data_IF_225936571130
#
_entry.id   IF_225936571130
#
_cell.length_a   1.000
_cell.length_b   1.000
_cell.length_c   1.000
_cell.angle_alpha   90.00
_cell.angle_beta   90.00
_cell.angle_gamma   90.00
#
_symmetry.space_group_name_H-M   'P 1'
#
loop_
_entity.id
_entity.type
_entity.pdbx_description
1 polymer ?
#
# COMPACT_ATOMS: atom_id res chain seq x y z
N UNK A 1 -16.46 2.76 -1.98
CA UNK A 1 -17.13 1.72 -2.30
C UNK A 1 -15.66 1.15 -2.11
N UNK A 2 -16.22 -0.26 -1.82
CA UNK A 2 -14.99 -1.29 -1.51
C UNK A 2 -13.94 -1.25 -2.85
N UNK A 3 -14.29 -0.49 -4.12
CA UNK A 3 -13.68 -0.62 -5.10
C UNK A 3 -12.48 0.59 -5.46
N UNK A 4 -13.03 1.93 -4.16
CA UNK A 4 -12.72 3.29 -4.47
C UNK A 4 -10.98 2.74 -4.25
N UNK A 5 -10.27 2.26 -3.91
CA UNK A 5 -9.04 2.34 -3.53
C UNK A 5 -7.94 2.98 -4.86
N UNK A 6 -8.58 2.34 -5.93
CA UNK A 6 -7.89 2.69 -7.17
C UNK A 6 -7.56 4.20 -8.02
N UNK A 7 -9.13 4.67 -7.59
CA UNK A 7 -9.48 6.73 -7.69
C UNK A 7 -8.08 7.30 -6.47
N UNK A 8 -7.75 6.79 -5.16
CA UNK A 8 -7.03 7.30 -4.58
C UNK A 8 -5.65 6.98 -5.04
N UNK A 9 -5.62 5.92 -5.04
CA UNK A 9 -4.01 5.70 -5.57
C UNK A 9 -3.62 6.84 -6.78
N UNK A 10 -4.66 7.03 -7.97
CA UNK A 10 -4.17 7.89 -8.85
C UNK A 10 -3.85 9.16 -8.39
N UNK A 11 -4.61 9.78 -7.56
CA UNK A 11 -4.97 10.67 -7.13
C UNK A 11 -3.73 11.15 -6.23
N UNK A 12 -2.86 10.42 -5.58
CA UNK A 12 -1.77 10.34 -4.83
C UNK A 12 -0.74 10.19 -5.75
N UNK A 13 -1.03 9.44 -7.09
CA UNK A 13 0.22 8.99 -8.30
C UNK A 13 0.17 10.57 -8.74
N UNK A 14 -0.50 11.16 -9.57
CA UNK A 14 -1.03 12.58 -9.59
C UNK A 14 -0.27 13.77 -9.19
N UNK A 15 -0.46 13.50 -7.55
CA UNK A 15 -0.15 14.71 -6.68
C UNK A 15 1.60 14.24 -6.86
N UNK A 16 2.15 13.29 -6.59
CA UNK A 16 3.62 12.96 -6.46
C UNK A 16 4.08 13.85 -7.55
N UNK A 17 3.00 13.46 -9.15
CA UNK A 17 4.00 13.91 -10.41
C UNK A 17 3.88 15.43 -10.34
N UNK A 18 2.96 15.86 -10.40
CA UNK A 18 2.06 16.77 -10.01
C UNK A 18 3.66 18.08 -9.04
N UNK A 19 3.81 17.65 -7.73
CA UNK A 19 4.91 18.13 -6.83
C UNK A 19 6.52 17.66 -7.58
N UNK A 20 6.22 17.06 -8.46
CA UNK A 20 7.85 16.04 -8.94
C UNK A 20 9.07 15.80 -7.56
N UNK A 21 7.71 15.29 -6.49
CA UNK A 21 8.52 14.73 -5.81
C UNK A 21 7.81 13.49 -4.74
N UNK A 22 7.96 12.49 -4.33
CA UNK A 22 7.81 11.28 -3.52
C UNK A 22 7.34 9.74 -4.70
N UNK A 23 7.19 8.78 -4.47
CA UNK A 23 6.92 7.58 -4.91
C UNK A 23 5.75 6.94 -4.97
N UNK A 24 4.78 6.81 -5.20
CA UNK A 24 4.15 5.13 -4.85
C UNK A 24 5.04 4.48 -5.20
N UNK A 25 5.08 3.39 -4.13
CA UNK A 25 5.67 2.07 -3.74
C UNK A 25 4.90 0.74 -4.04
N UNK A 26 4.04 0.99 -2.88
CA UNK A 26 3.43 0.11 -2.53
C UNK A 26 2.09 0.18 -1.62
N UNK A 27 0.92 -1.03 -1.53
CA UNK A 27 -0.14 -0.78 -1.24
C UNK A 27 -0.80 -1.69 -0.43
N UNK A 28 -1.20 -1.63 0.83
CA UNK A 28 -1.72 -2.88 1.68
C UNK A 28 -3.18 -2.07 2.14
N UNK A 29 -3.95 -3.46 1.78
CA UNK A 29 -5.84 -3.39 2.96
C UNK A 29 -5.12 -2.97 4.20
N UNK A 30 -6.68 -2.18 4.48
CA UNK A 30 -6.74 -1.50 6.27
C UNK A 30 -6.50 -3.21 6.95
N UNK A 31 -7.30 -4.20 6.30
CA UNK A 31 -7.48 -4.99 7.17
C UNK A 31 -6.50 -5.63 7.93
N UNK A 32 -5.38 -5.97 6.93
CA UNK A 32 -3.87 -6.31 7.28
C UNK A 32 -2.99 -4.94 8.20
N UNK A 33 -3.02 -3.75 8.12
CA UNK A 33 -2.61 -2.79 8.62
C UNK A 33 -3.61 -2.25 9.42
N UNK A 34 -4.45 -2.29 10.03
CA UNK A 34 -5.12 -1.62 10.95
C UNK A 34 -5.97 -2.66 11.79
N UNK A 35 -5.18 -3.58 11.94
CA UNK A 35 -6.09 -4.69 12.74
C UNK A 35 -6.30 -4.21 14.36
N UNK A 36 -7.36 -3.93 15.43
CA UNK A 36 -7.28 -3.57 16.52
C UNK A 36 -7.66 -4.84 17.78
N UNK A 37 -7.71 -6.11 16.84
CA UNK A 37 -8.43 -7.03 18.42
C UNK A 37 -7.00 -8.24 18.36
N UNK A 38 -6.07 -7.51 17.83
CA UNK A 38 -4.64 -8.32 18.73
C UNK A 38 -4.21 -9.87 17.50
N UNK A 39 -4.61 -9.49 16.31
CA UNK A 39 -4.26 -10.43 15.66
C UNK A 39 -2.79 -10.07 15.12
N UNK A 40 -1.80 -10.46 15.69
CA UNK A 40 -0.48 -10.12 15.53
C UNK A 40 -0.11 -10.85 13.95
N UNK A 41 -0.42 -11.61 13.74
CA UNK A 41 -0.29 -12.10 12.12
C UNK A 41 -0.79 -11.21 11.29
N UNK A 42 -1.14 -10.86 11.23
CA UNK A 42 -2.29 -9.64 10.45
C UNK A 42 -0.73 -8.36 10.75
N UNK A 43 -0.55 -7.52 11.55
CA UNK A 43 0.31 -6.71 11.77
C UNK A 43 1.81 -6.82 11.33
N UNK A 44 2.56 -8.42 11.51
CA UNK A 44 3.25 -9.17 11.34
C UNK A 44 3.81 -9.00 10.22
N UNK A 45 2.80 -9.53 8.59
CA UNK A 45 2.93 -9.11 7.53
C UNK A 45 3.14 -7.60 6.69
N UNK A 46 2.49 -6.87 7.39
CA UNK A 46 2.17 -5.44 7.22
C UNK A 46 4.10 -5.16 7.67
N UNK A 47 4.12 -5.22 8.87
CA UNK A 47 5.68 -5.26 9.03
C UNK A 47 6.34 -5.38 8.40
N UNK A 48 6.61 -6.97 8.38
CA UNK A 48 7.54 -7.51 7.13
C UNK A 48 7.60 -6.70 5.50
N UNK A 49 6.41 -6.77 5.26
CA UNK A 49 6.18 -5.94 3.74
C UNK A 49 6.76 -4.72 3.91
N UNK A 50 6.34 -3.59 4.68
CA UNK A 50 7.19 -2.56 4.97
C UNK A 50 8.91 -2.23 5.16
N UNK A 51 9.10 -2.87 6.03
CA UNK A 51 10.45 -3.34 6.46
C UNK A 51 11.41 -4.05 6.00
N UNK A 52 11.50 -5.23 5.57
CA UNK A 52 11.81 -6.20 4.69
C UNK A 52 11.21 -6.48 3.24
N UNK A 53 9.66 -5.87 2.49
CA UNK A 53 9.78 -5.73 1.23
C UNK A 53 9.29 -7.23 0.67
N UNK A 54 8.73 -7.91 1.50
CA UNK A 54 8.12 -9.55 1.53
C UNK A 54 6.68 -8.84 1.23
N UNK A 55 6.44 -9.31 -0.01
CA UNK A 55 5.27 -9.01 -0.62
C UNK A 55 4.85 -9.81 -1.79
N UNK A 56 3.57 -9.36 -2.38
CA UNK A 56 3.52 -9.40 -4.23
C UNK A 56 4.42 -8.54 -5.01
N UNK A 57 5.26 -9.03 -5.54
CA UNK A 57 6.21 -7.91 -6.23
C UNK A 57 4.90 -7.97 -7.74
N UNK A 58 4.89 -6.71 -8.23
CA UNK A 58 3.81 -6.41 -9.54
C UNK A 58 5.20 -5.09 -10.69
N UNK A 59 5.23 -6.07 -11.28
CA UNK A 59 5.95 -5.74 -12.66
C UNK A 59 5.36 -4.52 -13.05
N UNK A 60 5.55 -3.32 -13.16
CA UNK A 60 5.18 -2.47 -14.64
C UNK A 60 5.88 -3.05 -15.91
N UNK A 61 4.75 -4.03 -15.97
CA UNK A 61 4.60 -4.46 -17.43
C UNK A 61 4.22 -2.89 -18.14
N UNK A 62 4.84 -2.34 -19.32
CA UNK A 62 4.50 -1.09 -20.03
C UNK A 62 3.38 -1.31 -21.00
#
# INVERSE_FOLDING_TARGET
KPESGAIYVGDIEAECERLGLGQFVSLIGRFWSLDREYNWDRIEKSYRWLVHGEGRPVSREK
#
